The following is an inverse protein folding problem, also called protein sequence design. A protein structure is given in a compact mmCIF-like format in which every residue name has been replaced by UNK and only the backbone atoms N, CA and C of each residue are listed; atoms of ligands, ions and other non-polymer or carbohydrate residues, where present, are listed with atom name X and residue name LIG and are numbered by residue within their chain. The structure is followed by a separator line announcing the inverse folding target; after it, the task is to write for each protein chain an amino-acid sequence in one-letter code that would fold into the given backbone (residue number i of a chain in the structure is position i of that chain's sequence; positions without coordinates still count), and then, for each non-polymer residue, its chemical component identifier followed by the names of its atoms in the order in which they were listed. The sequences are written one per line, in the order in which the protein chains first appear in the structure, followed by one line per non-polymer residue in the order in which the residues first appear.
data_IF_496734189652
#
_entry.id   IF_496734189652
#
_cell.length_a   1.000
_cell.length_b   1.000
_cell.length_c   1.000
_cell.angle_alpha   90.00
_cell.angle_beta   90.00
_cell.angle_gamma   90.00
#
_symmetry.space_group_name_H-M   'P 1'
#
loop_
_entity.id
_entity.type
_entity.pdbx_description
1 polymer ?
#
# COMPACT_ATOMS: atom_id res chain seq x y z
N UNK A 1 -14.87 -14.71 -3.15
CA UNK A 1 -14.01 -15.67 -3.20
C UNK A 1 -12.48 -15.25 -2.55
N UNK A 2 -12.54 -15.18 -1.41
CA UNK A 2 -11.09 -15.15 -0.37
C UNK A 2 -10.63 -16.76 -1.32
N UNK A 3 -9.01 -15.99 -1.71
CA UNK A 3 -8.00 -16.80 -2.27
C UNK A 3 -7.15 -17.29 -0.85
N UNK A 4 -7.20 -17.76 0.05
CA UNK A 4 -6.49 -18.09 0.97
C UNK A 4 -5.10 -18.18 0.65
N UNK A 5 -3.65 -17.78 1.19
CA UNK A 5 -2.98 -18.11 1.16
C UNK A 5 -1.71 -16.94 1.03
N UNK A 6 -1.98 -15.73 0.91
CA UNK A 6 -1.20 -14.73 0.81
C UNK A 6 -0.84 -14.36 2.09
N UNK A 7 0.37 -14.16 2.41
CA UNK A 7 0.77 -12.87 3.69
C UNK A 7 1.46 -11.41 3.09
N UNK A 8 0.81 -10.92 3.51
CA UNK A 8 1.12 -8.92 3.21
C UNK A 8 2.27 -8.86 4.16
N UNK A 9 2.92 -7.63 3.58
CA UNK A 9 4.03 -7.22 4.67
C UNK A 9 4.49 -5.66 4.16
N UNK A 10 3.98 -4.87 5.52
CA UNK A 10 4.73 -3.27 5.52
C UNK A 10 6.10 -3.77 5.82
N UNK A 11 7.03 -2.95 4.96
CA UNK A 11 8.15 -2.56 5.73
C UNK A 11 8.86 -1.21 5.38
N UNK A 12 9.27 -0.73 6.50
CA UNK A 12 10.08 0.04 6.71
C UNK A 12 11.78 -0.40 6.62
N UNK A 13 12.28 0.58 5.66
CA UNK A 13 13.93 0.32 6.00
C UNK A 13 14.97 1.60 6.03
N UNK A 14 15.71 1.58 6.56
CA UNK A 14 16.84 2.79 5.95
C UNK A 14 17.45 2.57 5.03
N UNK A 15 16.86 3.23 4.22
CA UNK A 15 18.46 3.04 2.63
C UNK A 15 19.08 4.55 2.61
N UNK A 16 20.09 4.14 1.41
CA UNK A 16 21.28 5.41 1.51
C UNK A 16 20.42 7.09 1.29
N UNK A 17 19.03 6.73 0.55
CA UNK A 17 18.66 8.46 0.52
C UNK A 17 17.16 8.49 1.64
N UNK A 18 17.40 8.23 2.51
CA UNK A 18 16.58 7.88 4.27
C UNK A 18 15.87 6.85 3.95
N UNK A 19 14.49 7.05 4.21
CA UNK A 19 13.59 6.00 4.72
C UNK A 19 12.90 5.16 3.01
N UNK A 20 12.50 4.17 3.49
CA UNK A 20 11.95 3.40 2.17
C UNK A 20 10.88 2.26 2.93
N UNK A 21 9.67 2.70 2.22
CA UNK A 21 8.72 1.79 2.92
C UNK A 21 8.70 0.55 1.27
N UNK A 22 8.46 -0.63 1.96
CA UNK A 22 8.33 -1.70 0.77
C UNK A 22 7.31 -2.17 1.34
N UNK A 23 6.20 -2.79 -0.26
CA UNK A 23 4.87 -3.43 0.19
C UNK A 23 5.27 -4.59 -0.44
N UNK A 24 5.16 -5.79 0.27
CA UNK A 24 5.32 -7.42 -0.46
C UNK A 24 4.25 -8.11 -0.31
N UNK A 25 4.07 -9.05 -0.79
CA UNK A 25 3.40 -9.79 -0.65
C UNK A 25 3.95 -11.77 -0.48
N UNK A 26 3.70 -12.31 -0.42
CA UNK A 26 4.27 -13.44 0.16
C UNK A 26 3.08 -14.63 -0.48
N UNK A 27 3.68 -16.07 -0.57
CA UNK A 27 2.72 -17.14 -0.66
C UNK A 27 3.99 -18.09 -0.41
N UNK A 28 3.26 -19.63 -0.90
CA UNK A 28 4.74 -20.60 -0.93
C UNK A 28 5.20 -21.01 -1.76
N UNK A 29 5.81 -20.08 -2.77
CA UNK A 29 6.67 -19.62 -3.97
C UNK A 29 7.69 -18.73 -3.25
N UNK A 30 7.40 -18.05 -2.39
CA UNK A 30 8.20 -17.08 -1.48
C UNK A 30 7.44 -15.79 -1.53
N UNK A 31 8.43 -15.05 -0.84
CA UNK A 31 7.62 -13.30 -0.73
C UNK A 31 7.90 -12.25 -1.92
N UNK A 32 7.51 -11.34 -2.54
CA UNK A 32 7.99 -10.74 -3.92
C UNK A 32 7.42 -9.30 -3.51
N UNK A 33 8.40 -8.54 -3.92
CA UNK A 33 8.31 -6.99 -3.35
C UNK A 33 7.28 -6.20 -4.41
N UNK A 34 6.34 -6.01 -4.24
CA UNK A 34 5.43 -5.26 -4.97
C UNK A 34 5.57 -4.09 -5.52
N UNK A 35 6.06 -2.97 -4.42
CA UNK A 35 5.66 -1.82 -4.50
C UNK A 35 7.05 -1.24 -3.71
N UNK A 36 7.83 -0.18 -4.18
CA UNK A 36 8.47 0.68 -3.30
C UNK A 36 8.03 2.07 -3.24
N UNK A 37 8.21 2.53 -2.18
CA UNK A 37 7.60 4.16 -2.02
C UNK A 37 9.15 4.68 -0.96
N UNK A 38 9.86 5.61 -1.55
CA UNK A 38 10.99 6.13 -0.81
C UNK A 38 10.70 8.12 -0.92
N UNK A 39 11.46 8.10 0.24
CA UNK A 39 11.49 9.92 -0.04
C UNK A 39 11.02 10.45 1.14
N UNK A 40 11.08 11.94 1.52
CA UNK A 40 11.21 12.87 2.72
C UNK A 40 9.94 11.88 3.37
N UNK A 41 8.67 11.41 3.05
CA UNK A 41 7.40 11.47 3.92
C UNK A 41 7.53 9.62 3.69
N UNK A 42 8.20 8.83 3.37
CA UNK A 42 7.96 7.19 3.59
C UNK A 42 7.92 6.99 4.84
N UNK A 43 8.65 7.49 5.61
CA UNK A 43 8.89 6.82 7.43
C UNK A 43 7.39 7.29 7.71
N UNK A 44 6.82 8.79 7.53
CA UNK A 44 5.08 9.01 8.47
C UNK A 44 4.31 8.36 7.69
N UNK A 45 4.46 7.80 6.14
CA UNK A 45 3.36 6.85 5.06
C UNK A 45 3.42 5.45 6.00
N UNK A 46 4.66 5.02 6.41
CA UNK A 46 4.63 3.77 7.02
C UNK A 46 3.78 3.63 8.40
N UNK A 47 4.48 5.29 9.54
CA UNK A 47 3.71 5.03 10.62
C UNK A 47 2.33 5.02 10.46
N UNK A 48 1.94 6.37 9.70
CA UNK A 48 0.39 6.28 9.66
C UNK A 48 -0.48 5.00 9.20
N UNK A 49 0.40 4.04 8.20
CA UNK A 49 -0.38 3.05 7.97
C UNK A 49 -0.80 2.28 9.63
N UNK A 50 0.33 1.97 9.77
CA UNK A 50 0.70 0.70 10.85
C UNK A 50 -0.14 1.32 12.39
N UNK A 51 -0.07 2.72 12.55
CA UNK A 51 -1.43 3.15 13.55
C UNK A 51 -2.63 3.03 13.32
N UNK A 52 -3.04 3.40 12.40
CA UNK A 52 -4.88 3.12 11.66
C UNK A 52 -4.79 1.68 11.59
N UNK A 53 -3.79 0.20 11.36
CA UNK A 53 -4.20 -0.78 11.10
C UNK A 53 -4.09 -0.89 12.65
N UNK A 54 -3.07 -0.68 13.48
CA UNK A 54 -3.02 -1.20 14.58
C UNK A 54 -3.98 -1.30 15.66
N UNK A 55 -4.95 0.27 15.36
CA UNK A 55 -6.13 0.15 16.03
C UNK A 55 -7.70 -0.86 15.76
N UNK A 56 -7.44 -1.99 14.49
CA UNK A 56 -8.20 -2.82 14.50
C UNK A 56 -7.68 -4.01 14.42
N UNK A 57 -6.54 -4.06 14.93
CA UNK A 57 -5.72 -5.31 15.64
C UNK A 57 -5.18 -6.04 14.22
N UNK A 58 -5.30 -5.34 13.03
CA UNK A 58 -4.62 -5.91 11.91
C UNK A 58 -3.16 -5.18 11.45
N UNK A 59 -2.42 -5.03 12.43
CA UNK A 59 -0.87 -5.35 12.15
C UNK A 59 -0.40 -5.64 13.12
N UNK A 60 0.61 -6.72 12.49
CA UNK A 60 1.78 -7.89 13.94
C UNK A 60 3.04 -7.37 13.56
N UNK A 61 3.96 -7.03 14.56
CA UNK A 61 4.92 -6.49 14.17
C UNK A 61 5.62 -8.19 13.92
N UNK A 62 6.36 -9.13 12.98
CA UNK A 62 6.99 -9.79 12.63
C UNK A 62 8.43 -9.51 12.87
N UNK A 63 9.04 -8.14 12.81
CA UNK A 63 10.17 -8.08 13.00
C UNK A 63 10.60 -6.36 13.22
N UNK A 64 11.32 -6.19 14.62
CA UNK A 64 11.62 -4.50 14.76
C UNK A 64 13.17 -4.42 15.03
N UNK A 65 13.84 -3.66 14.67
CA UNK A 65 15.16 -3.13 15.04
C UNK A 65 15.45 -1.78 14.87
N UNK A 66 16.42 -1.18 15.00
CA UNK A 66 16.65 0.11 14.04
C UNK A 66 16.45 0.49 12.84
N UNK A 67 17.22 -0.70 11.99
CA UNK A 67 17.16 -0.47 10.68
C UNK A 67 16.40 -0.89 9.77
N UNK A 68 15.13 -1.70 10.11
CA UNK A 68 14.05 -2.27 9.99
C UNK A 68 12.92 -2.76 10.50
N UNK A 69 11.59 -2.08 10.16
CA UNK A 69 10.98 -2.87 10.77
C UNK A 69 9.47 -3.23 9.84
N UNK A 70 9.04 -4.54 9.78
CA UNK A 70 8.39 -5.74 9.22
C UNK A 70 7.56 -5.94 9.88
N UNK A 71 5.97 -5.54 9.65
CA UNK A 71 4.66 -5.95 10.23
C UNK A 71 4.13 -6.35 8.75
N UNK A 72 3.74 -7.61 9.43
CA UNK A 72 2.34 -8.37 8.89
C UNK A 72 0.92 -7.49 8.56
N UNK A 73 0.29 -7.34 7.93
CA UNK A 73 -1.22 -6.77 7.76
C UNK A 73 -2.00 -8.23 7.72
N UNK A 74 -3.59 -8.11 8.38
CA UNK A 74 -4.41 -8.69 8.29
C UNK A 74 -4.86 -9.10 6.09
N UNK A 75 -5.26 -10.29 5.97
CA UNK A 75 -5.32 -10.80 4.80
C UNK A 75 -6.34 -10.09 3.84
N UNK A 76 -7.22 -9.62 4.29
CA UNK A 76 -8.61 -8.72 4.05
C UNK A 76 -8.05 -7.29 3.82
N UNK A 77 -7.03 -6.99 4.71
CA UNK A 77 -6.95 -5.35 4.69
C UNK A 77 -5.53 -5.17 3.76
N UNK A 78 -4.61 -6.38 3.34
CA UNK A 78 -3.48 -6.57 2.81
C UNK A 78 -3.97 -5.67 1.28
N UNK A 79 -4.80 -5.92 0.58
CA UNK A 79 -4.80 -5.19 -0.86
C UNK A 79 -5.37 -3.99 -0.43
N UNK A 80 -6.10 -3.36 0.39
CA UNK A 80 -6.38 -2.40 0.75
C UNK A 80 -5.15 -1.19 0.84
N UNK A 81 -4.09 -1.83 2.07
CA UNK A 81 -3.01 -0.86 2.06
C UNK A 81 -2.17 -1.14 1.03
N UNK A 82 -2.08 -1.98 -0.13
CA UNK A 82 -1.38 -1.89 -1.03
C UNK A 82 -1.86 -0.58 -2.15
N UNK A 83 -3.42 -0.74 -2.58
CA UNK A 83 -3.88 0.37 -3.18
C UNK A 83 -3.73 1.68 -2.50
N UNK A 84 -3.72 2.00 -1.02
CA UNK A 84 -3.47 2.86 -0.42
C UNK A 84 -2.04 3.63 -0.87
N UNK A 85 -0.92 2.79 -0.49
CA UNK A 85 0.47 3.14 -1.19
C UNK A 85 0.21 3.74 -2.40
N UNK A 86 -0.14 2.59 -3.65
CA UNK A 86 -0.21 3.92 -5.08
C UNK A 86 -0.60 4.79 -4.98
N UNK A 87 -2.34 5.09 -4.15
CA UNK A 87 -2.51 6.25 -3.95
C UNK A 87 -1.64 7.56 -3.15
N UNK A 88 -1.11 7.34 -2.08
CA UNK A 88 0.00 7.91 -1.71
C UNK A 88 1.13 8.46 -2.51
N UNK A 89 1.64 7.37 -3.48
CA UNK A 89 2.97 7.69 -4.35
C UNK A 89 2.65 9.32 -4.74
N UNK A 90 3.92 10.02 -4.54
CA UNK A 90 4.33 10.95 -5.25
C UNK A 90 3.32 12.40 -4.85
N UNK A 91 2.39 11.98 -3.44
CA UNK A 91 1.60 12.34 -3.05
C UNK A 91 1.90 14.02 -2.07
N UNK A 92 1.93 15.00 -2.22
CA UNK A 92 2.04 16.24 -1.53
C UNK A 92 1.54 16.72 -0.24
N UNK A 93 -0.11 16.04 0.35
CA UNK A 93 -0.45 16.63 1.03
C UNK A 93 -0.83 14.81 1.29
N UNK A 94 0.36 14.54 2.12
CA UNK A 94 0.14 12.97 2.83
C UNK A 94 -1.04 13.07 3.98
N UNK A 95 -1.06 13.66 4.91
CA UNK A 95 -1.98 13.90 6.03
C UNK A 95 -3.12 13.47 5.51
N UNK A 96 -4.13 14.44 4.13
CA UNK A 96 -5.29 14.42 3.85
C UNK A 96 -5.39 12.46 3.22
N UNK A 97 -4.27 12.24 3.18
CA UNK A 97 -4.47 10.81 2.61
C UNK A 97 -4.67 9.68 4.06
N UNK A 98 -3.75 9.90 4.91
CA UNK A 98 -4.27 9.28 6.02
C UNK A 98 -5.13 9.25 7.04
N UNK A 99 -5.87 10.72 6.83
CA UNK A 99 -7.27 10.98 7.35
C UNK A 99 -7.91 9.94 6.42
N UNK A 100 -7.97 10.18 5.01
CA UNK A 100 -8.49 9.00 4.62
C UNK A 100 -9.00 7.72 4.81
N UNK A 101 -7.92 7.40 4.83
CA UNK A 101 -7.17 5.89 5.17
C UNK A 101 -7.91 5.52 6.63
N UNK A 102 -7.95 6.21 7.25
CA UNK A 102 -8.37 5.68 8.44
C UNK A 102 -9.71 6.13 8.61
N UNK A 103 -10.69 6.90 8.10
CA UNK A 103 -11.97 6.75 7.62
C UNK A 103 -12.51 5.59 6.67
N UNK A 104 -11.89 5.20 6.43
CA UNK A 104 -12.29 4.19 5.34
C UNK A 104 -11.86 3.02 6.30
N UNK A 105 -11.05 2.61 7.13
CA UNK A 105 -11.08 1.31 8.03
C UNK A 105 -12.10 1.66 8.95
N UNK A 106 -12.32 2.83 9.40
CA UNK A 106 -13.65 3.01 10.62
C UNK A 106 -14.91 2.73 9.52
N UNK A 107 -15.21 2.36 8.15
CA UNK A 107 -15.91 2.20 7.78
C UNK A 107 -17.07 3.26 6.83
N UNK A 108 -16.62 4.50 7.01
CA UNK A 108 -16.75 5.83 6.31
C UNK A 108 -16.99 5.20 4.85
N UNK A 109 -16.72 4.61 4.50
CA UNK A 109 -16.58 4.83 2.83
C UNK A 109 -17.21 3.05 2.22
N UNK A 110 -18.10 3.14 2.50
CA UNK A 110 -19.17 1.80 2.49
C UNK A 110 -18.44 1.31 0.46
N UNK A 111 -17.96 0.00 0.30
CA UNK A 111 -17.66 -0.64 -0.75
C UNK A 111 -16.36 -0.08 -1.56
N UNK A 112 -15.64 0.96 -0.89
CA UNK A 112 -14.42 1.55 -1.18
C UNK A 112 -13.26 1.08 -1.21
N UNK A 113 -13.46 0.01 -0.22
CA UNK A 113 -12.60 -0.72 0.26
C UNK A 113 -12.37 -1.64 -0.64
N UNK A 114 -13.28 -2.29 -1.14
CA UNK A 114 -12.98 -3.25 -2.37
C UNK A 114 -13.15 -2.86 -3.98
N UNK A 115 -13.41 -1.42 -4.10
CA UNK A 115 -13.06 -0.78 -5.01
C UNK A 115 -11.26 -0.33 -5.11
N UNK A 116 -10.88 -0.18 -4.04
CA UNK A 116 -8.87 -0.01 -3.83
C UNK A 116 -8.38 -1.66 -3.85
N UNK A 117 -8.96 -2.70 -3.80
CA UNK A 117 -8.49 -3.96 -3.63
C UNK A 117 -8.15 -3.98 -5.27
N UNK A 118 -9.86 -3.85 -6.45
CA UNK A 118 -9.90 -3.86 -7.47
C UNK A 118 -8.91 -3.34 -8.25
N UNK A 119 -8.44 -2.29 -8.05
CA UNK A 119 -7.72 -1.15 -8.19
C UNK A 119 -6.33 -1.87 -8.15
N UNK A 120 -5.72 -2.35 -7.10
CA UNK A 120 -4.24 -3.05 -7.05
C UNK A 120 -4.68 -4.21 -8.20
N UNK A 121 -5.31 -5.08 -7.93
CA UNK A 121 -5.46 -5.95 -9.17
C UNK A 121 -5.56 -5.79 -10.42
N UNK A 122 -5.96 -4.76 -10.88
CA UNK A 122 -5.77 -4.11 -12.18
C UNK A 122 -4.14 -3.41 -12.46
N UNK A 123 -3.91 -2.57 -11.50
CA UNK A 123 -2.47 -2.41 -11.49
C UNK A 123 -1.35 -3.86 -11.53
N UNK A 124 -1.45 -4.49 -10.73
CA UNK A 124 -0.68 -5.76 -10.84
C UNK A 124 -0.67 -6.28 -12.34
N UNK A 125 -1.97 -6.74 -12.76
CA UNK A 125 -2.28 -7.22 -13.92
C UNK A 125 -2.05 -6.47 -14.93
N UNK A 126 -1.72 -4.99 -15.11
CA UNK A 126 -1.05 -4.12 -16.28
C UNK A 126 0.26 -4.27 -16.08
N UNK A 127 0.95 -4.01 -15.12
CA UNK A 127 2.14 -4.55 -14.85
C UNK A 127 2.95 -5.60 -15.01
N UNK A 128 2.07 -7.05 -15.33
CA UNK A 128 2.81 -7.90 -15.71
C UNK A 128 3.25 -7.57 -17.26
N UNK A 129 2.27 -6.93 -18.26
CA UNK A 129 2.55 -6.58 -19.40
C UNK A 129 3.22 -5.44 -19.77
N UNK A 130 3.75 -4.66 -18.94
CA UNK A 130 4.61 -3.42 -18.51
C UNK A 130 5.83 -3.71 -18.14
N UNK A 131 6.49 -4.55 -17.71
CA UNK A 131 7.17 -4.59 -16.93
C UNK A 131 8.80 -4.41 -17.71
N UNK A 132 9.55 -3.75 -17.10
CA UNK A 132 11.02 -4.14 -17.72
C UNK A 132 11.88 -4.76 -17.15
N UNK A 133 12.37 -6.15 -17.41
CA UNK A 133 12.36 -7.11 -16.69
C UNK A 133 14.29 -6.70 -16.08
N UNK A 134 14.74 -5.61 -15.90
CA UNK A 134 15.86 -5.10 -14.80
C UNK A 134 15.08 -4.18 -13.64
N UNK A 135 13.85 -4.88 -13.21
CA UNK A 135 13.12 -4.40 -12.21
C UNK A 135 12.94 -5.41 -11.54
N UNK A 136 13.39 -5.48 -9.79
CA UNK A 136 13.06 -6.32 -8.88
C UNK A 136 11.79 -6.00 -8.16
N UNK A 137 10.53 -5.50 -8.47
CA UNK A 137 9.33 -5.14 -8.43
C UNK A 137 8.41 -5.69 -9.22
N UNK A 138 7.31 -5.89 -8.81
CA UNK A 138 6.39 -6.63 -9.73
C UNK A 138 5.42 -5.18 -9.87
N UNK A 139 5.46 -4.20 -9.84
CA UNK A 139 4.52 -2.87 -9.67
C UNK A 139 5.29 -2.28 -10.81
N UNK A 140 5.14 -2.11 -11.96
CA UNK A 140 5.77 -1.74 -13.16
C UNK A 140 5.32 0.30 -12.70
N UNK A 141 6.38 1.38 -12.75
CA UNK A 141 6.42 2.50 -12.28
C UNK A 141 5.61 3.29 -13.02
N UNK A 142 5.79 2.81 -14.07
CA UNK A 142 4.75 3.83 -14.64
C UNK A 142 2.89 3.51 -14.72
N UNK A 143 2.93 1.84 -14.43
CA UNK A 143 1.68 1.95 -14.08
C UNK A 143 0.95 2.24 -12.78
N UNK A 144 2.28 2.57 -11.65
CA UNK A 144 1.78 2.48 -10.58
C UNK A 144 1.49 4.49 -10.50
N UNK A 145 2.37 5.16 -11.13
CA UNK A 145 2.28 6.84 -11.68
C UNK A 145 0.62 6.80 -12.18
N UNK A 146 0.45 6.19 -13.05
CA UNK A 146 -1.05 6.54 -14.30
C UNK A 146 -2.28 6.44 -12.76
N UNK A 147 -2.18 4.98 -12.48
CA UNK A 147 -3.24 4.92 -11.18
C UNK A 147 -3.07 5.63 -10.13
N UNK A 148 -1.83 5.88 -9.56
CA UNK A 148 -2.06 7.06 -8.15
C UNK A 148 -2.54 8.15 -8.59
N UNK A 149 -2.32 8.73 -9.81
CA UNK A 149 -3.47 9.98 -10.34
C UNK A 149 -4.76 9.94 -10.94
N UNK A 150 -5.64 8.65 -11.29
CA UNK A 150 -6.22 8.04 -11.16
C UNK A 150 -7.15 8.10 -9.68
N UNK A 151 -6.74 7.28 -9.01
CA UNK A 151 -6.95 7.10 -7.79
C UNK A 151 -7.69 8.38 -6.89
N UNK A 152 -6.39 9.04 -6.89
CA UNK A 152 -6.43 10.46 -6.31
C UNK A 152 -7.19 11.31 -6.65
N UNK A 153 -7.98 11.13 -8.22
CA UNK A 153 -8.93 11.61 -8.70
C UNK A 153 -10.60 10.96 -8.35
N UNK A 154 -10.25 9.68 -8.52
CA UNK A 154 -11.58 9.06 -7.74
C UNK A 154 -12.10 8.97 -6.59
N UNK A 155 -10.76 8.94 -5.27
CA UNK A 155 -11.39 9.05 -4.02
C UNK A 155 -11.48 10.59 -3.97
N UNK A 156 -11.27 11.80 -4.39
CA UNK A 156 -11.43 13.14 -4.37
C UNK A 156 -12.56 13.02 -4.67
N UNK A 157 -13.67 12.59 -5.78
CA UNK A 157 -14.75 12.85 -6.27
C UNK A 157 -15.82 11.83 -5.16
N UNK A 158 -15.54 10.76 -4.79
CA UNK A 158 -15.75 10.26 -3.93
C UNK A 158 -16.12 11.20 -2.58
N UNK A 159 -15.39 11.72 -1.87
CA UNK A 159 -14.78 12.57 -0.59
C UNK A 159 -16.25 13.58 -0.71
N UNK A 160 -15.83 14.07 -1.89
CA UNK A 160 -16.82 15.41 -2.39
C UNK A 160 -18.20 14.88 -2.31
N UNK A 161 -18.55 13.94 -2.79
CA UNK A 161 -20.30 13.32 -3.27
C UNK A 161 -20.77 13.02 -1.66
N UNK A 162 -19.98 13.43 -0.42
CA UNK A 162 -20.53 13.07 0.72
C UNK A 162 -20.78 14.61 1.48
#
# INVERSE_FOLDING_TARGET
MAVSGYTYYLILRRGRKGYEVLYNIGNESGVTSVLRLGGKNAERVFKDVVEALARHGASIPSRVSDYEQVYTIREDLGPIVGAYLVLVRRARNVERWSSFLRELLEGHYAGIARALSSFLEVALELSRYMHDRKRSYSLSPVVADALSSALKRFVNRIIKAR
#
